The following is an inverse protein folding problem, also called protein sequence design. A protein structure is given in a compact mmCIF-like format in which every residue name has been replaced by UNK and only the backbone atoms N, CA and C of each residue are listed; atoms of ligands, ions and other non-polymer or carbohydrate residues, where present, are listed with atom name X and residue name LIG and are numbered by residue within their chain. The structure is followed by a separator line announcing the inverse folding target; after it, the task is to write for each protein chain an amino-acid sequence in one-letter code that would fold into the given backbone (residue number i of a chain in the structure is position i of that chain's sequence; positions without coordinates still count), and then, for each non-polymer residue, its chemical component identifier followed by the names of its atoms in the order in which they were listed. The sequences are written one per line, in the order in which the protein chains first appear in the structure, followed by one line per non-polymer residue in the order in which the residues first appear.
data_IF_452003366750
#
_entry.id   IF_452003366750
#
_cell.length_a   1.000
_cell.length_b   1.000
_cell.length_c   1.000
_cell.angle_alpha   90.00
_cell.angle_beta   90.00
_cell.angle_gamma   90.00
#
_symmetry.space_group_name_H-M   'P 1'
#
loop_
_entity.id
_entity.type
_entity.pdbx_description
1 polymer ?
#
# COMPACT_ATOMS: atom_id res chain seq x y z
N UNK A 1 -0.04 3.66 41.38
CA UNK A 1 0.42 4.10 40.00
C UNK A 1 1.22 3.46 39.79
N UNK A 2 0.70 2.58 38.81
CA UNK A 2 1.40 1.86 37.61
C UNK A 2 1.91 2.67 36.35
N UNK A 3 2.91 2.63 36.30
CA UNK A 3 3.95 2.88 35.36
C UNK A 3 3.23 2.57 34.08
N UNK A 4 3.40 3.70 32.93
CA UNK A 4 3.56 3.32 31.78
C UNK A 4 4.63 2.36 30.66
N UNK A 5 4.76 1.64 30.56
CA UNK A 5 5.51 0.36 29.80
C UNK A 5 5.35 1.56 28.14
N UNK A 6 6.70 2.13 27.74
CA UNK A 6 6.87 2.25 26.27
C UNK A 6 7.61 0.87 25.93
N UNK A 7 6.62 0.18 24.81
CA UNK A 7 7.55 -1.21 24.39
C UNK A 7 7.71 -0.70 23.10
N UNK A 8 9.23 -0.20 23.30
CA UNK A 8 9.96 0.38 21.45
C UNK A 8 9.67 -0.92 20.64
N UNK A 9 8.99 -1.02 20.18
CA UNK A 9 8.52 -1.88 18.79
C UNK A 9 9.92 -2.34 18.33
N UNK A 10 10.36 -3.52 17.71
CA UNK A 10 11.44 -4.13 17.21
C UNK A 10 10.93 -3.77 15.55
N UNK A 11 12.15 -2.75 14.48
CA UNK A 11 11.58 -2.28 13.79
C UNK A 11 11.98 -3.79 12.74
N UNK A 12 10.56 -3.60 12.13
CA UNK A 12 10.81 -4.30 10.92
C UNK A 12 11.18 -3.39 9.85
N UNK A 13 12.58 -4.18 9.22
CA UNK A 13 12.96 -3.19 8.16
C UNK A 13 11.57 -4.18 6.44
N UNK A 14 10.80 -3.16 6.37
CA UNK A 14 9.90 -3.46 5.12
C UNK A 14 10.57 -2.62 3.72
N UNK A 15 11.04 -3.41 2.58
CA UNK A 15 11.00 -2.36 1.53
C UNK A 15 10.03 -1.81 0.72
N UNK A 16 10.27 -0.80 0.54
CA UNK A 16 8.72 0.40 -0.02
C UNK A 16 8.93 0.60 -1.49
N UNK A 17 7.98 0.16 -2.34
CA UNK A 17 8.12 0.31 -3.27
C UNK A 17 7.63 2.12 -4.51
N UNK A 18 6.60 2.55 -3.39
CA UNK A 18 6.55 4.17 -3.76
C UNK A 18 5.82 4.59 -2.15
N UNK A 19 6.40 5.89 -1.90
CA UNK A 19 5.72 5.92 -0.93
C UNK A 19 5.60 7.89 -0.75
N UNK A 20 4.96 8.05 -2.10
CA UNK A 20 4.67 9.29 -2.71
C UNK A 20 5.92 10.35 -2.65
N UNK A 21 6.83 9.46 -3.01
CA UNK A 21 8.31 10.94 -3.51
C UNK A 21 8.36 10.81 -4.92
N UNK A 22 7.93 10.99 -6.19
CA UNK A 22 7.97 11.24 -7.34
C UNK A 22 9.30 11.43 -7.85
N UNK A 23 9.94 12.52 -7.14
CA UNK A 23 11.16 13.03 -7.56
C UNK A 23 12.58 12.17 -7.65
N UNK A 24 12.26 10.74 -6.70
CA UNK A 24 13.25 10.01 -6.18
C UNK A 24 13.44 8.94 -7.39
N UNK A 25 12.13 8.32 -8.04
CA UNK A 25 12.11 6.62 -8.49
C UNK A 25 12.04 6.71 -10.85
N UNK A 26 12.63 8.15 -10.84
CA UNK A 26 12.27 8.30 -12.29
C UNK A 26 10.96 7.97 -13.17
N UNK A 27 11.19 8.62 -14.30
CA UNK A 27 9.77 8.71 -15.10
C UNK A 27 8.95 7.52 -15.33
N UNK A 28 9.56 6.41 -15.65
CA UNK A 28 9.02 5.26 -16.13
C UNK A 28 8.43 4.12 -15.48
N UNK A 29 9.47 4.11 -13.68
CA UNK A 29 8.47 3.29 -12.37
C UNK A 29 6.88 4.18 -11.94
N UNK A 30 7.33 5.86 -12.28
CA UNK A 30 6.28 6.51 -12.09
C UNK A 30 4.90 6.31 -12.88
N UNK A 31 5.33 6.55 -14.08
CA UNK A 31 4.02 6.12 -14.73
C UNK A 31 3.28 4.63 -14.99
N UNK A 32 4.11 3.57 -14.94
CA UNK A 32 3.50 2.74 -14.38
C UNK A 32 2.82 2.05 -12.65
N UNK A 33 2.85 2.70 -11.71
CA UNK A 33 2.29 3.10 -10.56
C UNK A 33 1.09 4.23 -11.22
N UNK A 34 1.12 5.33 -11.37
CA UNK A 34 0.04 6.17 -12.01
C UNK A 34 -0.86 5.30 -12.73
N UNK A 35 -0.31 4.51 -13.80
CA UNK A 35 -1.62 3.73 -14.47
C UNK A 35 -1.91 2.37 -13.83
N UNK A 36 -1.61 2.02 -13.13
CA UNK A 36 -2.12 1.00 -12.20
C UNK A 36 -2.90 1.51 -10.80
N UNK A 37 -2.59 2.61 -10.03
CA UNK A 37 -3.44 2.97 -9.49
C UNK A 37 -4.84 3.54 -10.01
N UNK A 38 -4.75 4.17 -11.00
CA UNK A 38 -5.74 4.63 -12.19
C UNK A 38 -6.87 3.86 -12.28
N UNK A 39 -6.16 2.78 -12.76
CA UNK A 39 -6.96 1.11 -13.13
C UNK A 39 -6.68 1.16 -14.85
N UNK A 40 -5.96 1.93 -15.75
CA UNK A 40 -5.79 1.91 -16.66
C UNK A 40 -4.85 0.66 -17.10
N UNK A 41 -4.34 0.15 -16.11
CA UNK A 41 -3.52 -1.45 -16.29
C UNK A 41 -3.99 -2.38 -15.04
N UNK A 42 -4.12 -3.92 -15.03
CA UNK A 42 -4.17 -4.23 -13.45
C UNK A 42 -3.38 -4.05 -12.46
N UNK A 43 -3.80 -3.74 -11.57
CA UNK A 43 -3.01 -3.34 -10.29
C UNK A 43 -2.03 -4.93 -9.76
N UNK A 44 -2.94 -5.95 -9.99
CA UNK A 44 -1.97 -6.99 -9.74
C UNK A 44 -0.99 -7.75 -10.58
N UNK A 45 -1.19 -7.40 -11.44
CA UNK A 45 0.81 -7.53 -12.55
C UNK A 45 1.86 -6.02 -11.87
N UNK A 46 1.68 -5.42 -11.24
CA UNK A 46 2.47 -4.45 -10.82
C UNK A 46 2.90 -4.83 -9.03
N UNK A 47 2.04 -5.15 -8.49
CA UNK A 47 1.60 -5.65 -6.64
C UNK A 47 2.37 -6.94 -6.69
N UNK A 48 2.28 -8.01 -7.61
CA UNK A 48 3.19 -9.29 -8.07
C UNK A 48 4.57 -8.92 -8.07
N UNK A 49 4.91 -8.36 -9.21
CA UNK A 49 5.77 -7.90 -9.69
C UNK A 49 6.94 -7.56 -9.22
N UNK A 50 6.47 -6.97 -7.78
CA UNK A 50 7.07 -6.17 -6.94
C UNK A 50 7.19 -6.83 -5.29
N UNK A 51 6.40 -8.23 -5.40
CA UNK A 51 5.73 -8.60 -4.17
C UNK A 51 5.33 -8.40 -2.93
N UNK A 52 4.63 -7.28 -3.20
CA UNK A 52 3.97 -5.89 -2.33
C UNK A 52 3.22 -6.69 -2.06
N UNK A 53 3.09 -6.92 -0.42
CA UNK A 53 2.37 -7.75 0.66
C UNK A 53 1.37 -6.76 1.34
N UNK A 54 1.72 -5.32 1.26
CA UNK A 54 0.62 -4.06 2.11
C UNK A 54 0.74 -3.20 0.90
N UNK A 55 -0.36 -2.64 1.02
CA UNK A 55 -0.62 -1.61 0.30
C UNK A 55 -1.24 0.13 1.50
N UNK A 56 -0.65 0.40 1.56
CA UNK A 56 -1.22 2.00 2.07
C UNK A 56 -1.80 2.97 1.16
N UNK A 57 -3.01 3.34 1.53
CA UNK A 57 -3.63 4.49 0.37
C UNK A 57 -5.31 4.59 1.18
N UNK A 58 -5.46 5.71 -0.12
CA UNK A 58 -6.60 6.14 0.05
C UNK A 58 -7.83 4.97 0.52
N UNK A 59 -8.60 5.38 1.09
CA UNK A 59 -9.60 4.03 1.29
C UNK A 59 -10.63 4.42 -0.30
N UNK A 60 -11.28 5.91 -0.59
CA UNK A 60 -12.14 5.82 -1.76
C UNK A 60 -11.00 5.92 -3.08
N UNK A 61 -10.01 5.48 -2.93
CA UNK A 61 -9.34 5.68 -4.32
C UNK A 61 -9.86 4.34 -5.34
N UNK A 62 -9.51 4.66 -6.53
CA UNK A 62 -9.88 3.37 -7.76
C UNK A 62 -9.25 1.66 -7.33
N UNK A 63 -7.92 1.97 -6.80
CA UNK A 63 -6.90 1.04 -6.44
C UNK A 63 -7.48 0.55 -5.16
N UNK A 64 -7.83 1.24 -3.57
CA UNK A 64 -8.76 0.93 -2.73
C UNK A 64 -9.77 0.11 -3.29
N UNK A 65 -10.74 0.18 -3.84
CA UNK A 65 -12.22 -0.18 -4.34
C UNK A 65 -11.79 -1.29 -5.04
N UNK A 66 -10.75 -1.37 -6.16
CA UNK A 66 -9.93 -2.87 -6.41
C UNK A 66 -9.22 -3.50 -5.41
N UNK A 67 -8.56 -3.36 -4.41
CA UNK A 67 -8.18 -4.48 -3.41
C UNK A 67 -9.50 -4.80 -2.56
N UNK A 68 -10.29 -3.89 -2.41
CA UNK A 68 -11.83 -4.51 -1.62
C UNK A 68 -12.24 -5.82 -2.32
N UNK A 69 -12.09 -5.75 -3.69
CA UNK A 69 -12.55 -6.99 -4.69
C UNK A 69 -11.90 -7.86 -5.01
N UNK A 70 -10.07 -7.74 -4.58
CA UNK A 70 -9.48 -8.66 -5.23
C UNK A 70 -9.57 -10.18 -4.27
N UNK A 71 -9.87 -11.42 -4.11
CA UNK A 71 -9.76 -12.21 -3.45
C UNK A 71 -7.88 -12.72 -2.96
N UNK A 72 -7.49 -12.08 -3.00
CA UNK A 72 -5.89 -11.90 -2.38
C UNK A 72 -5.71 -11.21 -1.40
N UNK A 73 -6.56 -10.37 -1.46
CA UNK A 73 -6.16 -8.52 -0.49
C UNK A 73 -7.37 -9.03 0.63
N UNK A 74 -7.26 -8.23 1.74
CA UNK A 74 -7.65 -7.94 3.01
C UNK A 74 -7.88 -6.75 3.55
N UNK A 75 -8.39 -5.16 3.50
CA UNK A 75 -8.19 -4.51 4.90
C UNK A 75 -8.32 -5.22 5.84
N UNK A 76 -7.25 -4.35 6.49
CA UNK A 76 -6.44 -4.85 7.98
C UNK A 76 -7.03 -3.49 9.03
N UNK A 77 -7.05 -2.18 8.29
CA UNK A 77 -6.86 -1.10 8.70
C UNK A 77 -7.84 0.05 8.04
N UNK A 78 -8.54 0.85 8.48
CA UNK A 78 -9.14 2.09 8.09
C UNK A 78 -9.27 3.08 8.83
N UNK A 79 -9.38 4.37 8.25
CA UNK A 79 -9.81 5.42 9.00
C UNK A 79 -10.26 6.47 7.52
N UNK A 80 -10.05 8.17 8.14
CA UNK A 80 -11.03 8.70 6.81
C UNK A 80 -9.41 9.24 6.58
N UNK A 81 -8.65 9.16 6.65
CA UNK A 81 -7.69 9.60 5.45
C UNK A 81 -7.18 8.32 5.25
N UNK A 82 -6.56 7.23 5.98
CA UNK A 82 -6.12 5.76 4.74
C UNK A 82 -6.70 4.52 5.05
N UNK A 83 -6.28 3.44 4.05
CA UNK A 83 -6.99 2.05 4.62
C UNK A 83 -5.27 1.32 4.50
N UNK A 84 -5.57 0.66 4.99
CA UNK A 84 -4.16 -0.63 5.04
C UNK A 84 -4.78 -2.03 4.19
N UNK A 85 -4.57 -2.41 3.39
CA UNK A 85 -4.73 -3.93 3.04
C UNK A 85 -3.67 -4.64 3.20
N UNK A 86 -3.30 -6.10 3.47
CA UNK A 86 -2.50 -6.81 3.89
C UNK A 86 -2.88 -8.35 2.41
N UNK A 87 -2.07 -8.84 1.97
CA UNK A 87 -2.21 -9.98 1.25
C UNK A 87 -2.22 -11.39 2.50
N UNK A 88 -3.38 -11.90 1.66
CA UNK A 88 -3.94 -13.29 2.17
C UNK A 88 -2.39 -14.40 2.56
#
# INVERSE_FOLDING_TARGET
MPGAAISVAKSLRRWVYIDGRSDIFGDTPIRAYARAIGLQTDPGLLLDAYAVDHVVFWPDSPLGRWLDRAPAWRRVYTDSLAAVWARR
#
